data_IF_130639083651
#
_entry.id   IF_130639083651
#
_cell.length_a   1.000
_cell.length_b   1.000
_cell.length_c   1.000
_cell.angle_alpha   90.00
_cell.angle_beta   90.00
_cell.angle_gamma   90.00
#
_symmetry.space_group_name_H-M   'P 1'
#
loop_
_entity.id
_entity.type
_entity.pdbx_description
1 polymer ?
#
# COMPACT_ATOMS: atom_id res chain seq x y z
N UNK A 1 19.63 -15.22 -9.72
CA UNK A 1 19.13 -13.90 -9.82
C UNK A 1 19.08 -13.34 -8.94
N UNK A 2 20.30 -12.09 -9.30
CA UNK A 2 19.68 -11.26 -7.83
C UNK A 2 18.83 -10.55 -8.24
N UNK A 3 17.90 -10.13 -6.95
CA UNK A 3 16.51 -9.14 -6.91
C UNK A 3 16.86 -8.32 -6.51
N UNK A 4 16.44 -7.46 -7.43
CA UNK A 4 16.52 -5.45 -7.45
C UNK A 4 16.04 -5.21 -6.78
N UNK A 5 16.66 -4.02 -5.81
CA UNK A 5 15.99 -3.45 -4.71
C UNK A 5 15.52 -3.77 -3.56
N UNK A 6 16.47 -4.46 -3.21
CA UNK A 6 16.28 -5.88 -2.09
C UNK A 6 15.84 -5.14 -1.06
N UNK A 7 16.54 -3.55 -0.33
CA UNK A 7 15.91 -2.83 0.87
C UNK A 7 14.65 -2.26 0.89
N UNK A 8 13.95 -2.07 -0.53
CA UNK A 8 13.02 -1.34 -0.51
C UNK A 8 11.50 -2.95 -0.36
N UNK A 9 12.03 -4.12 -0.91
CA UNK A 9 11.52 -5.04 -1.03
C UNK A 9 11.18 -5.87 0.72
N UNK A 10 12.09 -5.59 0.86
CA UNK A 10 12.14 -5.92 2.60
C UNK A 10 11.56 -4.92 3.19
N UNK A 11 11.62 -3.52 3.24
CA UNK A 11 10.92 -2.75 3.78
C UNK A 11 9.09 -2.77 3.43
N UNK A 12 8.96 -3.54 2.08
CA UNK A 12 7.55 -3.60 2.22
C UNK A 12 6.95 -4.52 2.79
N UNK A 13 8.03 -6.03 2.99
CA UNK A 13 7.64 -6.92 3.70
C UNK A 13 7.38 -6.68 5.23
N UNK A 14 8.27 -6.12 5.94
CA UNK A 14 8.00 -5.63 6.72
C UNK A 14 6.48 -4.76 7.26
N UNK A 15 6.29 -4.02 6.72
CA UNK A 15 5.42 -2.99 6.67
C UNK A 15 3.95 -4.27 6.52
N UNK A 16 3.78 -4.90 5.44
CA UNK A 16 3.07 -5.93 5.08
C UNK A 16 2.82 -6.56 6.54
N UNK A 17 3.73 -7.33 7.05
CA UNK A 17 3.42 -8.37 8.53
C UNK A 17 2.91 -7.31 9.64
N UNK A 18 3.58 -5.99 9.91
CA UNK A 18 3.35 -5.18 10.73
C UNK A 18 1.68 -4.72 10.47
N UNK A 19 1.03 -4.63 9.24
CA UNK A 19 -0.45 -4.73 9.08
C UNK A 19 -1.20 -5.56 9.51
N UNK A 20 -0.87 -6.70 9.38
CA UNK A 20 -1.33 -8.09 9.67
C UNK A 20 -1.01 -8.26 10.55
N UNK A 21 -0.25 -8.17 11.51
CA UNK A 21 -0.17 -8.55 13.10
C UNK A 21 -0.91 -6.96 13.91
N UNK A 22 -1.28 -6.18 13.68
CA UNK A 22 -1.94 -5.06 13.83
C UNK A 22 -3.65 -5.15 13.42
N UNK A 23 -4.17 -6.00 12.93
CA UNK A 23 -5.31 -6.43 12.27
C UNK A 23 -5.43 -5.36 11.71
N UNK A 24 -4.87 -4.62 10.70
CA UNK A 24 -5.64 -3.54 10.06
C UNK A 24 -5.77 -3.92 8.31
N UNK A 25 -5.35 -5.17 8.40
CA UNK A 25 -5.65 -6.04 7.32
C UNK A 25 -6.18 -7.41 7.54
N UNK A 26 -7.14 -7.73 6.75
CA UNK A 26 -7.44 -9.33 6.96
C UNK A 26 -7.06 -10.07 5.44
N UNK A 27 -7.45 -11.30 5.92
CA UNK A 27 -7.23 -12.30 4.64
C UNK A 27 -5.91 -11.79 3.61
N UNK A 28 -6.43 -11.21 2.65
CA UNK A 28 -5.78 -10.92 1.66
C UNK A 28 -5.96 -9.51 1.24
N UNK A 29 -6.62 -8.48 2.22
CA UNK A 29 -6.94 -7.12 1.62
C UNK A 29 -5.83 -6.54 2.29
N UNK A 30 -5.46 -4.99 1.54
CA UNK A 30 -4.44 -4.25 1.54
C UNK A 30 -3.57 -4.42 0.28
N UNK A 31 -2.81 -3.22 0.42
CA UNK A 31 -1.24 -3.57 -0.94
C UNK A 31 -0.60 -2.54 -0.86
N UNK A 32 0.54 -2.69 -0.82
CA UNK A 32 1.41 -1.95 -0.54
C UNK A 32 2.71 -1.70 -1.61
N UNK A 33 3.33 -0.59 -2.00
CA UNK A 33 4.00 -0.30 -3.30
C UNK A 33 4.94 1.17 -3.19
N UNK A 34 5.84 0.69 -3.43
CA UNK A 34 7.29 2.07 -3.17
C UNK A 34 7.68 2.19 -4.63
N UNK A 35 7.95 3.72 -4.94
CA UNK A 35 8.33 4.09 -6.25
C UNK A 35 10.22 4.38 -5.91
N UNK A 36 10.49 3.93 -7.22
CA UNK A 36 11.77 3.67 -7.01
C UNK A 36 12.66 4.61 -7.23
N UNK A 37 14.09 4.63 -7.36
CA UNK A 37 14.70 5.93 -7.84
C UNK A 37 14.73 6.31 -9.42
N UNK A 38 14.53 4.70 -9.63
CA UNK A 38 14.69 5.25 -11.53
C UNK A 38 13.37 5.24 -12.24
N UNK A 39 12.32 5.28 -11.39
CA UNK A 39 11.19 5.49 -11.37
C UNK A 39 10.18 4.81 -12.01
N UNK A 40 10.69 3.26 -11.80
CA UNK A 40 10.24 2.18 -11.64
C UNK A 40 9.41 1.69 -10.00
N UNK A 41 8.38 0.83 -9.89
CA UNK A 41 7.55 0.28 -9.20
C UNK A 41 7.45 -1.11 -8.09
N UNK A 42 7.95 -1.22 -7.17
CA UNK A 42 7.73 -2.34 -6.64
C UNK A 42 6.36 -2.60 -5.97
N UNK A 43 5.33 -3.30 -6.02
CA UNK A 43 4.14 -3.50 -5.54
C UNK A 43 3.92 -5.02 -4.83
N UNK A 44 3.02 -5.36 -3.80
CA UNK A 44 2.62 -6.84 -3.75
C UNK A 44 1.86 -6.86 -4.19
N UNK A 45 1.90 -8.27 -4.59
CA UNK A 45 1.05 -9.12 -5.41
C UNK A 45 -0.86 -8.84 -5.02
N UNK A 46 -1.35 -9.67 -6.49
CA UNK A 46 -2.74 -9.66 -5.74
C UNK A 46 -3.04 -11.02 -5.06
N UNK A 47 -3.64 -11.02 -3.78
CA UNK A 47 -4.39 -12.40 -4.00
C UNK A 47 -3.69 -13.07 -2.84
N UNK A 48 -2.45 -12.47 -2.23
CA UNK A 48 -2.00 -13.11 -1.08
C UNK A 48 -1.57 -12.06 0.27
N UNK A 49 -2.01 -13.05 1.05
CA UNK A 49 -2.20 -12.35 2.58
C UNK A 49 -0.99 -11.68 3.08
N UNK A 50 -0.77 -10.71 3.58
CA UNK A 50 0.24 -9.34 3.98
C UNK A 50 1.22 -10.18 5.19
N UNK A 51 0.47 -11.47 5.92
CA UNK A 51 1.22 -12.41 6.84
C UNK A 51 2.60 -13.04 6.05
N UNK A 52 2.14 -13.22 4.73
CA UNK A 52 2.99 -14.31 3.82
C UNK A 52 3.79 -13.49 2.81
N UNK A 53 3.87 -12.24 3.17
CA UNK A 53 4.66 -11.49 2.21
C UNK A 53 6.31 -11.76 2.48
N UNK A 54 7.08 -12.26 1.20
CA UNK A 54 8.69 -12.29 1.11
C UNK A 54 9.11 -11.52 -0.37
N UNK A 55 9.99 -10.93 -0.15
CA UNK A 55 10.64 -10.04 -1.20
C UNK A 55 10.61 -10.80 -2.62
N UNK A 56 10.61 -11.78 -3.26
CA UNK A 56 10.48 -12.83 -4.06
C UNK A 56 9.36 -12.53 -5.05
N UNK A 57 8.35 -12.66 -3.81
CA UNK A 57 6.62 -12.47 -4.58
C UNK A 57 6.81 -11.28 -5.13
N UNK A 58 7.13 -10.20 -4.64
CA UNK A 58 6.57 -8.78 -5.15
C UNK A 58 7.21 -8.68 -6.64
N UNK A 59 6.05 -8.29 -6.84
CA UNK A 59 6.08 -7.59 -8.46
C UNK A 59 6.69 -6.50 -8.64
N UNK A 60 7.61 -6.44 -9.63
CA UNK A 60 8.45 -5.01 -10.35
C UNK A 60 7.73 -4.76 -11.99
N UNK A 61 7.06 -3.24 -11.31
CA UNK A 61 6.65 -2.48 -12.45
C UNK A 61 7.29 -1.41 -12.99
N UNK A 62 6.88 -1.33 -14.73
CA UNK A 62 7.45 -0.02 -15.43
C UNK A 62 6.77 1.35 -14.44
N UNK A 63 7.25 2.30 -15.32
CA UNK A 63 5.92 3.49 -15.54
C UNK A 63 5.12 3.53 -15.75
N UNK A 64 4.82 2.75 -16.53
CA UNK A 64 3.58 3.01 -17.49
C UNK A 64 2.45 1.37 -16.73
N UNK A 65 2.81 0.66 -15.79
CA UNK A 65 2.38 -0.33 -15.05
C UNK A 65 2.10 -1.31 -16.00
N UNK A 66 3.59 -1.53 -16.47
CA UNK A 66 3.68 -2.83 -17.53
C UNK A 66 4.53 -3.69 -16.80
N UNK A 67 4.56 -5.27 -16.58
CA UNK A 67 5.20 -6.01 -15.75
C UNK A 67 6.59 -6.03 -15.96
N UNK A 68 7.63 -5.83 -15.52
CA UNK A 68 8.79 -5.56 -15.81
C UNK A 68 9.49 -7.46 -15.35
N UNK A 69 9.01 -7.65 -13.68
CA UNK A 69 9.19 -8.86 -13.42
C UNK A 69 8.40 -9.06 -12.50
N UNK A 70 8.08 -10.88 -12.01
CA UNK A 70 6.86 -11.40 -11.71
C UNK A 70 7.12 -12.55 -11.02
N UNK A 71 7.64 -13.41 -9.97
CA UNK A 71 7.60 -14.63 -10.00
C UNK A 71 6.21 -15.61 -10.52
N UNK A 72 6.59 -16.57 -11.03
CA UNK A 72 5.57 -17.37 -11.63
C UNK A 72 4.26 -17.68 -10.44
N UNK A 73 3.20 -17.38 -11.42
CA UNK A 73 1.58 -17.04 -10.31
C UNK A 73 1.14 -16.16 -9.74
N UNK A 74 2.01 -14.97 -9.67
CA UNK A 74 2.31 -13.71 -9.29
C UNK A 74 1.76 -12.36 -10.33
N UNK A 75 0.78 -11.84 -10.10
CA UNK A 75 0.42 -10.67 -10.81
C UNK A 75 0.03 -9.47 -9.51
N UNK A 76 0.21 -8.09 -10.12
CA UNK A 76 0.50 -6.69 -9.18
C UNK A 76 -1.00 -6.74 -8.87
N UNK A 77 -0.99 -6.29 -7.53
CA UNK A 77 -2.73 -5.64 -7.16
C UNK A 77 -3.30 -4.68 -8.28
N UNK A 78 -4.60 -5.24 -8.04
CA UNK A 78 -5.74 -4.74 -8.92
C UNK A 78 -5.90 -3.36 -8.51
N UNK A 79 -5.19 -3.06 -7.56
CA UNK A 79 -5.69 -1.52 -7.10
C UNK A 79 -4.49 -0.55 -7.33
N UNK A 80 -3.32 -1.05 -7.79
CA UNK A 80 -2.16 -0.29 -8.67
C UNK A 80 -2.73 0.97 -9.34
N UNK A 81 -3.91 1.22 -10.03
CA UNK A 81 -4.41 2.36 -10.46
C UNK A 81 -4.41 3.49 -9.37
N UNK A 82 -4.87 2.81 -8.31
CA UNK A 82 -5.34 3.92 -7.20
C UNK A 82 -3.67 4.48 -6.83
N UNK A 83 -2.42 3.66 -6.41
CA UNK A 83 -1.03 4.06 -6.11
C UNK A 83 -0.61 5.08 -7.47
N UNK A 84 -1.13 4.73 -8.77
CA UNK A 84 -0.38 5.11 -9.88
C UNK A 84 -1.02 6.67 -9.98
N UNK A 85 -2.32 6.66 -9.72
CA UNK A 85 -2.75 8.22 -8.97
C UNK A 85 -2.01 8.56 -7.93
N UNK A 86 -2.06 8.15 -7.00
CA UNK A 86 -0.91 8.96 -5.73
C UNK A 86 0.22 9.93 -6.31
N UNK A 87 0.55 8.44 -6.90
CA UNK A 87 2.23 9.06 -6.96
C UNK A 87 2.13 10.17 -8.47
N UNK A 88 1.19 10.53 -9.18
CA UNK A 88 1.27 11.31 -10.12
C UNK A 88 0.09 12.84 -9.98
N UNK A 89 -0.17 12.75 -8.81
CA UNK A 89 -1.03 13.86 -7.62
C UNK A 89 0.49 14.19 -6.66
N UNK A 90 0.93 13.36 -6.36
CA UNK A 90 2.32 14.03 -5.69
C UNK A 90 3.82 13.47 -6.00
N UNK A 91 4.33 14.32 -6.40
CA UNK A 91 5.71 13.78 -6.59
C UNK A 91 7.05 13.73 -5.41
N UNK A 92 6.02 14.15 -4.34
CA UNK A 92 7.16 14.49 -3.26
C UNK A 92 6.54 12.27 -2.67
N UNK A 93 5.12 12.30 -3.01
CA UNK A 93 5.17 10.50 -1.69
C UNK A 93 5.98 9.29 -2.98
N UNK A 94 6.28 8.66 -1.89
CA UNK A 94 7.43 7.65 -2.27
C UNK A 94 6.90 6.42 -2.08
N UNK A 95 5.93 6.31 -1.39
CA UNK A 95 5.30 5.09 -1.44
C UNK A 95 3.72 4.83 -0.87
N UNK A 96 2.84 4.10 -1.19
CA UNK A 96 1.59 4.02 -0.76
C UNK A 96 1.05 3.07 -0.24
N UNK A 97 0.66 3.00 0.78
CA UNK A 97 0.33 1.93 1.67
C UNK A 97 -1.64 1.82 1.83
N UNK A 98 -1.75 0.90 1.40
CA UNK A 98 -3.59 0.80 1.41
C UNK A 98 -4.32 -0.19 2.69
N UNK A 99 -4.81 -0.09 3.31
CA UNK A 99 -5.27 -1.04 4.51
C UNK A 99 -7.04 -0.56 4.78
N UNK A 100 -7.34 -1.44 5.42
CA UNK A 100 -9.17 -1.48 6.10
C UNK A 100 -8.93 -1.44 7.20
N UNK A 101 -8.39 -1.07 8.10
CA UNK A 101 -8.36 -0.66 9.77
C UNK A 101 -10.44 -0.49 9.65
N UNK A 102 -10.36 -1.48 11.12
CA UNK A 102 -11.94 -1.91 11.09
C UNK A 102 -12.93 -0.91 11.40
N UNK A 103 -12.32 -0.10 12.11
CA UNK A 103 -12.86 1.36 12.66
C UNK A 103 -12.82 2.18 11.39
N UNK A 104 -11.76 2.81 11.03
CA UNK A 104 -11.53 3.63 9.88
C UNK A 104 -12.32 3.87 8.50
N UNK A 105 -12.64 1.77 8.47
CA UNK A 105 -13.48 1.48 7.50
C UNK A 105 -15.08 1.50 7.49
N UNK A 106 -15.46 1.53 8.80
CA UNK A 106 -16.64 1.73 9.61
C UNK A 106 -17.47 2.86 9.50
N UNK A 107 -16.24 4.11 9.70
CA UNK A 107 -16.54 5.42 9.38
C UNK A 107 -17.01 5.81 7.56
N UNK A 108 -15.64 5.33 7.13
CA UNK A 108 -15.64 5.74 5.83
C UNK A 108 -17.15 5.30 5.18
N UNK A 109 -17.82 3.65 5.48
CA UNK A 109 -19.36 2.58 4.88
C UNK A 109 -20.33 3.38 5.33
N UNK A 110 -20.33 4.44 6.40
CA UNK A 110 -21.52 5.46 7.35
C UNK A 110 -21.49 6.61 6.03
N UNK A 111 -20.18 7.12 5.42
CA UNK A 111 -20.15 8.27 4.81
C UNK A 111 -19.44 9.43 5.86
N UNK A 112 -18.50 9.20 6.85
CA UNK A 112 -18.22 10.32 8.00
C UNK A 112 -16.79 10.32 7.92
N UNK A 113 -16.08 11.42 7.39
CA UNK A 113 -15.45 11.70 7.56
C UNK A 113 -14.73 11.66 9.05
N UNK A 114 -12.88 11.50 9.53
CA UNK A 114 -12.54 11.16 10.92
C UNK A 114 -11.99 12.52 10.58
N UNK A 115 -12.68 13.73 11.15
CA UNK A 115 -12.23 15.30 11.46
C UNK A 115 -13.03 15.60 13.14
N UNK A 116 -13.37 14.99 13.98
CA UNK A 116 -13.12 15.15 15.56
C UNK A 116 -11.61 15.27 16.04
N UNK A 117 -11.59 16.35 15.88
CA UNK A 117 -9.90 16.93 17.02
C UNK A 117 -9.90 16.22 18.30
N UNK A 118 -10.49 15.17 18.96
CA UNK A 118 -10.34 15.11 20.05
C UNK A 118 -8.87 14.59 21.05
N UNK A 119 -8.03 14.15 20.29
CA UNK A 119 -6.77 13.99 20.59
C UNK A 119 -5.74 14.82 20.04
N UNK A 120 -4.61 14.98 20.89
CA UNK A 120 -3.46 15.96 20.19
C UNK A 120 -2.85 15.21 19.48
N UNK A 121 -2.21 14.00 19.50
CA UNK A 121 -1.77 13.03 19.14
C UNK A 121 -2.35 13.02 17.63
N UNK A 122 -3.74 12.74 17.45
CA UNK A 122 -4.73 12.77 15.92
C UNK A 122 -4.13 14.44 14.83
N UNK A 123 -4.66 15.47 16.39
CA UNK A 123 -4.38 17.31 15.41
C UNK A 123 -2.62 17.33 14.91
N UNK A 124 -1.98 16.63 15.70
CA UNK A 124 -0.42 16.66 15.41
C UNK A 124 -0.11 15.77 13.98
N UNK A 125 -0.11 14.39 13.91
CA UNK A 125 0.37 13.90 13.41
C UNK A 125 -0.80 13.88 11.50
N UNK A 126 -2.24 13.78 11.99
CA UNK A 126 -3.00 13.20 11.01
C UNK A 126 -3.86 14.58 10.22
N UNK A 127 -4.11 15.07 11.41
CA UNK A 127 -5.16 16.50 10.99
C UNK A 127 -6.67 15.92 10.81
N UNK A 128 -7.00 16.42 9.74
CA UNK A 128 -8.44 15.85 9.31
C UNK A 128 -8.04 14.45 8.57
N UNK A 129 -8.91 13.29 8.61
CA UNK A 129 -8.85 12.48 7.24
C UNK A 129 -10.53 13.08 6.35
N UNK A 130 -9.96 12.96 5.59
CA UNK A 130 -11.54 13.36 4.69
C UNK A 130 -12.17 12.24 4.01
N UNK A 131 -13.41 11.95 3.24
CA UNK A 131 -13.87 10.67 3.03
C UNK A 131 -14.03 11.52 1.44
N UNK A 132 -13.69 10.17 0.57
CA UNK A 132 -13.65 10.08 -0.75
C UNK A 132 -15.62 9.75 -1.19
N UNK A 133 -15.65 10.05 -2.34
CA UNK A 133 -16.43 10.11 -2.81
C UNK A 133 -16.87 8.47 -3.21
N UNK A 134 -18.00 7.44 -3.04
CA UNK A 134 -17.99 5.93 -3.45
C UNK A 134 -18.39 6.38 -5.34
#
# INVERSE_FOLDING_TARGET
MELNAMKEREAICDVCHKMWQRGIVAANDGNVSVKLEDGTFLCTPSGVSKAAMTPEILVHLAADGSVISAAEGYKPSSEMKMHFRCYAEREDVKAVVHAHPPIATSYASMGRALDGYQAMEFIVNLGAVPIAPY
#
